data_IF_564723111805
#
_entry.id   IF_564723111805
#
_cell.length_a   1.000
_cell.length_b   1.000
_cell.length_c   1.000
_cell.angle_alpha   90.00
_cell.angle_beta   90.00
_cell.angle_gamma   90.00
#
_symmetry.space_group_name_H-M   'P 1'
#
loop_
_entity.id
_entity.type
_entity.pdbx_description
1 polymer ?
#
# COMPACT_ATOMS: atom_id res chain seq x y z
N UNK A 1 -8.73 -2.43 1.54
CA UNK A 1 -10.07 -2.31 0.64
C UNK A 1 -10.52 -0.89 0.16
N UNK A 2 -9.48 -0.17 0.11
CA UNK A 2 -10.08 0.80 -0.25
C UNK A 2 -9.11 1.84 -1.69
N UNK A 3 -8.24 1.40 -2.48
CA UNK A 3 -7.87 1.77 -3.75
C UNK A 3 -9.03 1.63 -4.28
N UNK A 4 -9.97 1.20 -4.98
CA UNK A 4 -10.81 1.25 -5.76
C UNK A 4 -11.40 2.76 -6.04
N UNK A 5 -11.86 3.25 -4.67
CA UNK A 5 -12.88 4.67 -4.17
C UNK A 5 -11.73 5.78 -4.14
N UNK A 6 -10.41 5.20 -4.11
CA UNK A 6 -9.21 6.01 -3.94
C UNK A 6 -9.15 7.08 -5.25
N UNK A 7 -8.88 5.77 -5.84
CA UNK A 7 -8.55 5.92 -7.55
C UNK A 7 -9.82 6.87 -8.33
N UNK A 8 -11.42 6.23 -8.43
CA UNK A 8 -12.68 6.91 -8.36
C UNK A 8 -13.02 8.00 -7.75
N UNK A 9 -12.45 8.34 -6.75
CA UNK A 9 -12.43 10.15 -6.28
C UNK A 9 -11.57 10.69 -6.55
N UNK A 10 -9.76 10.29 -7.19
CA UNK A 10 -8.94 11.03 -7.65
C UNK A 10 -9.25 11.76 -9.04
N UNK A 11 -10.07 10.40 -9.61
CA UNK A 11 -9.94 11.07 -11.34
C UNK A 11 -11.32 11.60 -11.09
N UNK A 12 -12.62 11.54 -10.58
CA UNK A 12 -13.56 12.34 -10.40
C UNK A 12 -12.98 14.00 -10.20
N UNK A 13 -11.76 13.97 -9.53
CA UNK A 13 -11.35 15.52 -8.53
C UNK A 13 -10.92 15.98 -9.44
N UNK A 14 -10.18 15.47 -10.57
CA UNK A 14 -8.80 15.85 -11.58
C UNK A 14 -7.79 15.95 -10.61
N UNK A 15 -7.52 14.94 -9.79
CA UNK A 15 -6.23 14.72 -9.12
C UNK A 15 -5.60 13.29 -9.23
N UNK A 16 -4.06 13.45 -9.08
CA UNK A 16 -3.06 12.40 -8.99
C UNK A 16 -3.28 11.62 -7.51
N UNK A 17 -3.23 10.04 -7.36
CA UNK A 17 -3.48 9.30 -6.53
C UNK A 17 -2.95 8.06 -6.62
N UNK A 18 -2.65 7.51 -5.95
CA UNK A 18 -1.78 6.04 -5.58
C UNK A 18 -1.67 5.52 -4.13
N UNK A 19 -2.00 4.00 -4.66
CA UNK A 19 -2.38 2.97 -3.17
C UNK A 19 -0.94 2.25 -3.59
N UNK A 20 0.12 2.21 -2.47
CA UNK A 20 0.31 1.29 -2.09
C UNK A 20 0.60 0.73 -0.93
N UNK A 21 0.54 -1.01 -1.44
CA UNK A 21 0.22 -2.04 -0.33
C UNK A 21 1.23 -2.71 0.00
N UNK A 22 1.86 -3.17 1.04
CA UNK A 22 2.65 -4.42 1.32
C UNK A 22 1.73 -5.72 1.52
N UNK A 23 2.45 -7.05 1.60
CA UNK A 23 1.55 -8.22 1.88
C UNK A 23 1.68 -8.16 3.10
N UNK A 24 0.42 -8.62 3.84
CA UNK A 24 0.56 -8.94 4.99
C UNK A 24 0.91 -10.80 5.02
N UNK A 25 -0.34 -10.60 4.47
CA UNK A 25 -0.76 -12.07 4.60
C UNK A 25 -1.02 -13.08 3.08
N UNK A 26 -0.66 -14.20 2.63
CA UNK A 26 -0.87 -15.09 1.78
C UNK A 26 -2.37 -15.98 1.96
N UNK A 27 -3.48 -15.35 0.68
CA UNK A 27 -4.81 -16.42 0.91
C UNK A 27 -4.07 -17.59 0.68
N UNK A 28 -3.42 -18.02 -0.13
CA UNK A 28 -2.86 -19.02 -0.71
C UNK A 28 -1.85 -19.40 0.01
N UNK A 29 -2.21 -20.60 0.88
CA UNK A 29 -1.12 -21.65 1.67
C UNK A 29 -1.11 -20.73 3.21
N UNK A 30 -1.80 -19.97 3.47
CA UNK A 30 -2.24 -19.24 4.90
C UNK A 30 -1.16 -18.86 5.42
N UNK A 31 -0.02 -18.53 4.70
CA UNK A 31 1.15 -17.83 5.33
C UNK A 31 1.02 -16.48 5.86
N UNK A 32 1.53 -16.07 7.02
CA UNK A 32 1.15 -14.93 7.95
C UNK A 32 2.78 -14.28 8.27
N UNK A 33 2.42 -12.74 8.01
CA UNK A 33 4.01 -12.34 8.80
C UNK A 33 4.11 -12.13 10.03
N UNK A 34 5.39 -12.06 10.39
CA UNK A 34 5.64 -11.50 11.84
C UNK A 34 5.43 -10.25 11.91
N UNK A 35 5.44 -10.09 13.06
CA UNK A 35 5.40 -8.28 13.54
C UNK A 35 7.06 -7.33 12.67
N UNK A 36 7.55 -8.17 13.08
CA UNK A 36 9.24 -7.43 12.84
C UNK A 36 9.04 -7.45 11.07
N UNK A 37 8.93 -8.85 10.28
CA UNK A 37 8.41 -8.82 8.54
C UNK A 37 7.56 -7.65 8.39
N UNK A 38 6.52 -7.72 8.97
CA UNK A 38 5.52 -6.03 8.43
C UNK A 38 6.16 -4.65 8.99
N UNK A 39 6.71 -4.96 9.86
CA UNK A 39 7.43 -3.34 10.06
C UNK A 39 8.51 -2.82 8.93
N UNK A 40 9.38 -3.73 8.59
CA UNK A 40 10.95 -3.71 7.75
C UNK A 40 9.43 -3.30 6.43
N UNK A 41 9.22 -4.56 5.87
CA UNK A 41 8.11 -4.05 4.62
C UNK A 41 7.70 -2.53 4.72
N UNK A 42 7.14 -2.31 5.90
CA UNK A 42 6.45 -1.19 6.13
C UNK A 42 6.95 0.08 5.94
N UNK A 43 7.98 -0.07 6.53
CA UNK A 43 9.43 0.86 6.34
C UNK A 43 9.87 1.01 4.60
N UNK A 44 9.85 -0.02 4.13
CA UNK A 44 10.37 -0.03 2.96
C UNK A 44 9.36 0.73 1.75
N UNK A 45 8.10 0.23 1.77
CA UNK A 45 6.98 0.86 1.34
C UNK A 45 6.42 2.63 1.74
N UNK A 46 7.19 3.29 2.49
CA UNK A 46 7.05 4.34 3.45
C UNK A 46 8.04 5.34 2.75
N UNK A 47 9.45 5.03 2.29
CA UNK A 47 10.33 5.33 1.77
C UNK A 47 9.73 5.19 -0.21
N UNK A 48 9.50 4.06 -0.19
CA UNK A 48 8.94 4.46 -1.85
C UNK A 48 7.95 5.68 -1.79
N UNK A 49 7.04 5.62 -0.82
CA UNK A 49 5.85 6.85 -0.97
C UNK A 49 6.60 7.76 -0.95
N UNK A 50 7.66 8.12 -0.33
CA UNK A 50 7.85 9.75 0.11
C UNK A 50 8.69 10.06 -1.19
N UNK A 51 9.36 9.37 -1.62
CA UNK A 51 10.04 9.52 -2.54
C UNK A 51 9.78 10.07 -4.16
N UNK A 52 8.44 9.44 -4.58
CA UNK A 52 7.67 9.56 -5.09
C UNK A 52 6.81 10.74 -5.09
N UNK A 53 6.43 11.28 -3.86
CA UNK A 53 5.34 12.24 -3.56
C UNK A 53 6.12 13.54 -3.51
N UNK A 54 7.56 13.84 -3.65
CA UNK A 54 8.07 14.86 -3.89
C UNK A 54 7.53 15.74 -5.42
#
# INVERSE_FOLDING_TARGET
>A
MEAAALYMNAARAGKKALAICTISDLLIGGEVTTAEQRQSAFHDMMQVALSIAE
#
